data_IF_470160598561
#
_entry.id   IF_470160598561
#
_cell.length_a   1.000
_cell.length_b   1.000
_cell.length_c   1.000
_cell.angle_alpha   90.00
_cell.angle_beta   90.00
_cell.angle_gamma   90.00
#
_symmetry.space_group_name_H-M   'P 1'
#
loop_
_entity.id
_entity.type
_entity.pdbx_description
1 polymer ?
#
# COMPACT_ATOMS: atom_id res chain seq x y z
N UNK A 1 -15.74 10.13 -20.19
CA UNK A 1 -14.88 9.24 -20.04
C UNK A 1 -15.76 7.93 -19.28
N UNK A 2 -15.48 7.20 -19.79
CA UNK A 2 -16.54 5.79 -19.68
C UNK A 2 -16.10 5.69 -18.54
N UNK A 3 -17.92 5.72 -17.11
CA UNK A 3 -18.05 5.36 -15.93
C UNK A 3 -17.40 4.34 -16.02
N UNK A 4 -16.40 3.84 -14.81
CA UNK A 4 -15.92 2.37 -14.61
C UNK A 4 -16.73 1.88 -14.26
N UNK A 5 -16.83 0.84 -14.47
CA UNK A 5 -17.45 -0.66 -14.36
C UNK A 5 -17.05 -1.29 -13.21
N UNK A 6 -17.74 -1.18 -11.94
CA UNK A 6 -17.71 -1.91 -10.29
C UNK A 6 -16.44 -2.62 -10.46
N UNK A 7 -15.31 -2.33 -9.97
CA UNK A 7 -14.11 -2.60 -10.01
C UNK A 7 -13.90 -4.55 -9.45
N UNK A 8 -14.83 -4.57 -8.19
CA UNK A 8 -15.57 -5.56 -7.83
C UNK A 8 -15.92 -6.44 -9.12
N UNK A 9 -16.85 -5.66 -9.97
CA UNK A 9 -17.81 -7.07 -11.07
C UNK A 9 -16.23 -7.18 -12.41
N UNK A 10 -15.57 -6.25 -12.23
CA UNK A 10 -14.23 -6.57 -13.43
C UNK A 10 -13.61 -7.88 -12.64
N UNK A 11 -12.95 -7.24 -11.66
CA UNK A 11 -12.46 -8.67 -10.84
C UNK A 11 -12.98 -10.02 -10.94
N UNK A 12 -14.40 -9.89 -10.37
CA UNK A 12 -15.19 -11.35 -10.99
C UNK A 12 -14.78 -11.77 -12.21
N UNK A 13 -15.00 -10.80 -13.19
CA UNK A 13 -14.95 -11.33 -14.53
C UNK A 13 -13.89 -11.83 -14.75
N UNK A 14 -12.65 -11.21 -14.88
CA UNK A 14 -10.80 -11.79 -14.99
C UNK A 14 -11.32 -13.09 -14.15
N UNK A 15 -11.31 -12.77 -13.12
CA UNK A 15 -11.61 -13.97 -12.35
C UNK A 15 -12.18 -15.49 -12.47
N UNK A 16 -13.27 -15.23 -13.14
CA UNK A 16 -14.34 -16.19 -13.74
C UNK A 16 -13.49 -16.70 -14.43
N UNK A 17 -12.57 -16.08 -15.66
CA UNK A 17 -12.11 -16.53 -16.82
C UNK A 17 -10.93 -17.25 -16.95
N UNK A 18 -10.12 -16.86 -15.52
CA UNK A 18 -8.84 -17.34 -15.38
C UNK A 18 -9.28 -18.90 -14.76
N UNK A 19 -10.18 -19.23 -14.31
CA UNK A 19 -10.75 -20.37 -13.28
C UNK A 19 -11.57 -21.08 -14.03
N UNK A 20 -11.86 -20.57 -15.53
CA UNK A 20 -12.39 -21.59 -16.58
C UNK A 20 -11.08 -22.47 -17.15
N UNK A 21 -10.06 -21.23 -17.66
CA UNK A 21 -9.13 -21.26 -17.92
C UNK A 21 -8.17 -22.89 -17.27
N UNK A 22 -7.95 -22.38 -16.15
CA UNK A 22 -7.30 -23.22 -15.07
C UNK A 22 -8.09 -24.60 -15.07
N UNK A 23 -9.55 -24.79 -14.97
CA UNK A 23 -10.22 -25.92 -14.93
C UNK A 23 -9.68 -26.98 -16.64
N UNK A 24 -9.55 -26.06 -18.00
CA UNK A 24 -9.54 -26.82 -19.10
C UNK A 24 -7.98 -27.20 -18.58
N UNK A 25 -7.02 -26.68 -18.09
CA UNK A 25 -5.44 -27.17 -18.65
C UNK A 25 -5.27 -27.93 -17.39
N UNK A 26 -6.63 -28.88 -16.92
CA UNK A 26 -6.25 -30.22 -16.18
C UNK A 26 -6.28 -29.99 -14.62
N UNK A 27 -7.53 -29.71 -13.79
CA UNK A 27 -7.68 -29.56 -12.87
C UNK A 27 -8.54 -30.83 -12.17
N UNK A 28 -8.64 -31.81 -11.29
CA UNK A 28 -9.04 -32.65 -10.75
C UNK A 28 -11.08 -31.96 -10.42
N UNK A 29 -11.63 -32.69 -10.10
CA UNK A 29 -12.78 -32.42 -9.55
C UNK A 29 -12.68 -32.13 -8.75
N UNK A 30 -12.05 -32.70 -7.45
CA UNK A 30 -11.58 -32.22 -6.20
C UNK A 30 -10.87 -31.21 -5.90
N UNK A 31 -10.14 -30.79 -7.12
CA UNK A 31 -8.85 -29.50 -6.87
C UNK A 31 -9.87 -28.57 -7.52
N UNK A 32 -10.95 -28.84 -8.37
CA UNK A 32 -11.89 -27.68 -8.81
C UNK A 32 -12.70 -26.98 -7.77
N UNK A 33 -13.04 -28.02 -7.27
CA UNK A 33 -14.03 -27.59 -5.72
C UNK A 33 -13.30 -27.13 -4.65
N UNK A 34 -11.62 -27.49 -4.44
CA UNK A 34 -11.04 -26.63 -3.53
C UNK A 34 -10.76 -25.24 -3.80
N UNK A 35 -10.35 -25.09 -5.68
CA UNK A 35 -10.00 -23.71 -5.75
C UNK A 35 -11.36 -23.10 -5.85
N UNK A 36 -12.17 -22.76 -6.00
CA UNK A 36 -14.20 -22.22 -6.07
C UNK A 36 -14.08 -22.13 -4.81
N UNK A 37 -13.77 -22.96 -3.46
CA UNK A 37 -14.04 -22.32 -2.30
C UNK A 37 -12.56 -21.31 -1.93
N UNK A 38 -11.68 -21.41 -2.44
CA UNK A 38 -10.22 -20.68 -1.87
C UNK A 38 -10.72 -19.33 -2.29
N UNK A 39 -11.03 -19.18 -4.01
CA UNK A 39 -11.90 -17.94 -4.62
C UNK A 39 -12.85 -17.31 -3.88
N UNK A 40 -13.59 -18.19 -3.72
CA UNK A 40 -15.05 -17.24 -3.20
C UNK A 40 -14.17 -16.85 -1.36
N UNK A 41 -13.85 -17.46 -1.04
CA UNK A 41 -12.95 -16.95 0.78
C UNK A 41 -12.29 -15.58 0.41
N UNK A 42 -11.46 -15.44 -0.38
CA UNK A 42 -10.18 -14.59 -0.65
C UNK A 42 -10.81 -13.37 -1.93
N UNK A 43 -12.23 -13.00 -2.12
CA UNK A 43 -12.63 -12.07 -2.94
C UNK A 43 -12.03 -10.95 -2.93
N UNK A 44 -11.34 -10.26 -1.75
CA UNK A 44 -10.84 -9.22 -1.33
C UNK A 44 -9.27 -9.17 -1.51
N UNK A 45 -8.97 -10.16 -2.06
CA UNK A 45 -7.09 -10.16 -1.98
C UNK A 45 -6.76 -9.70 -3.52
N UNK A 46 -7.64 -9.48 -4.47
CA UNK A 46 -7.32 -9.39 -5.87
C UNK A 46 -7.49 -7.90 -6.23
N UNK A 47 -6.60 -7.26 -6.86
CA UNK A 47 -6.18 -5.35 -7.36
C UNK A 47 -6.27 -5.37 -8.67
N UNK A 48 -7.56 -4.43 -9.40
CA UNK A 48 -7.09 -3.72 -10.69
C UNK A 48 -6.15 -2.76 -10.48
N UNK A 49 -6.33 -2.18 -9.62
CA UNK A 49 -5.50 -0.93 -9.10
C UNK A 49 -4.95 -0.47 -7.61
N UNK A 50 -3.98 0.27 -7.49
CA UNK A 50 -3.92 0.69 -5.84
C UNK A 50 -4.82 0.54 -4.86
N UNK A 51 -4.92 0.13 -4.10
CA UNK A 51 -5.80 -0.45 -3.25
C UNK A 51 -5.55 0.61 -1.69
N UNK A 52 -6.73 1.27 -1.38
CA UNK A 52 -7.09 1.81 -0.14
C UNK A 52 -6.91 0.62 0.68
N UNK A 53 -6.01 -0.69 1.41
CA UNK A 53 -6.16 -0.99 2.15
C UNK A 53 -6.04 -0.73 3.72
N UNK A 54 -6.56 -0.37 4.89
CA UNK A 54 -6.28 -0.13 6.06
C UNK A 54 -4.95 -0.97 5.99
N UNK A 55 -4.10 -0.28 7.05
CA UNK A 55 -2.81 -0.66 7.34
C UNK A 55 -3.27 -2.04 7.96
N UNK A 56 -2.62 -2.95 7.76
CA UNK A 56 -3.09 -4.44 8.92
C UNK A 56 -3.09 -4.20 10.58
N UNK A 57 -3.54 -4.63 11.20
CA UNK A 57 -3.96 -4.02 12.77
C UNK A 57 -2.63 -4.04 13.12
N UNK A 58 -1.46 -2.89 13.15
CA UNK A 58 -0.14 -2.96 13.70
C UNK A 58 0.15 -1.41 14.01
N UNK A 59 0.46 -1.28 15.02
CA UNK A 59 1.46 -0.34 15.29
C UNK A 59 2.18 0.48 14.11
N UNK A 60 2.01 1.97 13.87
CA UNK A 60 2.48 2.82 13.25
C UNK A 60 3.58 2.28 12.78
N UNK A 61 4.27 2.19 11.87
CA UNK A 61 6.43 2.35 12.05
C UNK A 61 6.86 3.57 12.16
N UNK A 62 7.96 3.24 13.53
CA UNK A 62 8.24 4.61 14.36
C UNK A 62 10.27 4.39 13.02
N UNK A 63 10.92 4.92 12.13
CA UNK A 63 11.96 5.15 12.39
C UNK A 63 13.31 6.03 13.23
N UNK A 64 14.00 5.31 14.01
CA UNK A 64 14.77 5.25 14.53
C UNK A 64 16.14 5.91 14.10
N UNK A 65 16.48 7.51 14.21
CA UNK A 65 17.24 8.01 14.15
C UNK A 65 18.85 7.72 14.78
N UNK A 66 19.52 7.96 14.49
CA UNK A 66 21.20 7.83 15.22
C UNK A 66 20.83 9.15 15.88
N UNK A 67 21.75 8.82 17.08
CA UNK A 67 22.01 10.27 17.60
C UNK A 67 22.30 12.06 17.22
N UNK A 68 23.17 11.39 16.15
CA UNK A 68 24.17 12.16 15.76
C UNK A 68 23.30 12.63 14.13
N UNK A 69 22.15 11.92 13.69
CA UNK A 69 21.87 12.09 12.33
C UNK A 69 21.22 14.09 12.51
N UNK A 70 21.79 14.19 11.37
CA UNK A 70 21.21 15.74 10.78
C UNK A 70 20.80 15.71 9.34
N UNK A 71 19.40 16.50 9.54
CA UNK A 71 18.77 16.27 8.66
C UNK A 71 19.84 17.10 7.32
N UNK A 72 19.60 16.26 6.46
CA UNK A 72 20.04 16.66 4.48
C UNK A 72 19.06 17.54 3.48
N UNK A 73 18.84 18.10 3.34
CA UNK A 73 18.14 18.35 2.15
C UNK A 73 19.22 18.31 0.61
N UNK A 74 18.17 17.42 0.31
CA UNK A 74 19.32 17.08 -1.09
C UNK A 74 18.01 17.80 -2.33
N UNK A 75 19.01 18.05 -3.03
CA UNK A 75 18.68 18.64 -4.40
C UNK A 75 17.53 17.86 -5.77
N UNK A 76 16.91 18.24 -5.88
CA UNK A 76 15.77 17.47 -6.82
C UNK A 76 16.49 17.15 -7.93
N UNK A 77 16.61 15.45 -8.79
CA UNK A 77 17.09 15.38 -9.58
C UNK A 77 16.34 15.96 -11.14
N UNK A 78 16.71 16.34 -12.02
CA UNK A 78 16.01 16.86 -12.98
C UNK A 78 16.14 15.81 -13.94
N UNK A 79 14.59 15.47 -14.13
CA UNK A 79 14.07 14.89 -14.92
C UNK A 79 13.54 15.08 -16.58
N UNK A 80 14.02 14.53 -17.73
CA UNK A 80 13.44 15.30 -19.12
C UNK A 80 11.36 15.40 -19.05
N UNK A 81 11.73 16.22 -19.67
CA UNK A 81 9.71 16.03 -19.64
C UNK A 81 8.95 15.19 -19.86
N UNK A 82 8.98 14.43 -20.70
CA UNK A 82 8.57 13.44 -20.95
C UNK A 82 8.41 12.22 -19.67
N UNK A 83 9.39 12.27 -18.63
CA UNK A 83 9.84 11.36 -17.23
C UNK A 83 8.60 11.89 -16.27
N UNK A 84 8.95 13.68 -16.73
CA UNK A 84 8.06 14.55 -15.88
C UNK A 84 6.79 13.99 -15.51
N UNK A 85 6.13 14.39 -16.74
CA UNK A 85 4.47 13.76 -17.51
C UNK A 85 3.92 12.55 -17.10
N UNK A 86 4.64 11.61 -16.71
CA UNK A 86 4.82 9.83 -16.58
C UNK A 86 4.36 10.17 -14.73
N UNK A 87 5.50 10.64 -14.30
CA UNK A 87 5.82 10.72 -12.54
C UNK A 87 4.04 11.70 -12.18
N UNK A 88 4.08 12.72 -13.00
CA UNK A 88 2.80 13.57 -12.49
C UNK A 88 1.73 12.59 -12.51
N UNK A 89 1.15 11.90 -13.65
CA UNK A 89 -0.13 10.85 -13.73
C UNK A 89 -0.12 10.26 -12.20
N UNK A 90 1.34 9.36 -12.24
CA UNK A 90 1.44 8.05 -11.14
C UNK A 90 1.20 8.75 -9.49
N UNK A 91 1.71 9.87 -9.33
CA UNK A 91 1.87 11.16 -8.22
C UNK A 91 0.48 11.18 -7.89
N UNK A 92 -0.42 11.80 -8.77
CA UNK A 92 -1.58 12.19 -8.59
C UNK A 92 -2.61 11.06 -8.27
N UNK A 93 -2.10 9.46 -8.78
CA UNK A 93 -3.15 8.53 -9.18
C UNK A 93 -2.59 7.86 -7.18
N UNK A 94 -1.49 7.98 -6.90
CA UNK A 94 -0.89 7.80 -5.22
C UNK A 94 -1.41 8.66 -4.43
N UNK A 95 -1.36 9.90 -4.73
CA UNK A 95 -2.15 11.12 -3.48
C UNK A 95 -4.09 10.40 -3.60
N UNK A 96 -4.71 10.21 -4.75
CA UNK A 96 -5.81 9.74 -4.60
C UNK A 96 -6.10 8.95 -3.96
N UNK A 97 -5.32 7.91 -3.83
CA UNK A 97 -5.38 6.62 -2.64
C UNK A 97 -5.08 6.76 -0.99
N UNK A 98 -4.25 8.20 -1.05
CA UNK A 98 -4.13 8.86 0.25
C UNK A 98 -3.07 8.67 1.04
N UNK A 99 -2.04 7.96 0.06
CA UNK A 99 -0.58 7.06 0.36
C UNK A 99 0.40 8.25 0.13
N UNK A 100 0.17 9.70 -0.09
CA UNK A 100 1.03 10.59 -0.38
C UNK A 100 0.26 11.89 0.36
N UNK A 101 1.11 12.30 1.52
CA UNK A 101 0.58 13.51 2.29
C UNK A 101 1.38 15.18 1.96
N UNK A 102 0.92 16.13 1.11
CA UNK A 102 1.30 16.92 1.40
C UNK A 102 2.51 17.40 2.47
N UNK A 103 3.84 17.58 2.72
CA UNK A 103 4.47 18.02 4.00
C UNK A 103 5.01 19.19 3.87
N UNK A 104 4.24 20.27 4.91
CA UNK A 104 5.02 21.95 5.29
C UNK A 104 6.38 21.69 5.37
N UNK A 105 7.57 21.27 5.46
CA UNK A 105 9.15 21.32 6.31
C UNK A 105 8.97 22.67 6.55
N UNK A 106 8.64 22.54 8.43
CA UNK A 106 8.88 23.26 9.47
C UNK A 106 10.23 23.15 9.51
N UNK A 107 11.75 24.32 9.08
CA UNK A 107 12.75 23.65 9.94
C UNK A 107 12.60 24.00 11.20
N UNK A 108 12.77 23.26 12.36
CA UNK A 108 13.11 23.39 13.27
C UNK A 108 12.12 22.36 14.22
N UNK A 109 11.38 21.69 14.32
CA UNK A 109 10.26 21.08 14.96
C UNK A 109 10.40 19.10 14.79
N UNK A 110 11.60 18.92 15.23
CA UNK A 110 11.37 17.31 15.72
C UNK A 110 10.98 17.55 16.83
N UNK A 111 9.34 16.59 17.14
CA UNK A 111 8.82 16.88 18.31
C UNK A 111 9.87 15.55 18.90
N UNK A 112 10.58 15.89 19.92
CA UNK A 112 11.19 15.15 20.91
C UNK A 112 10.26 14.26 21.80
N UNK A 113 9.49 13.48 21.53
CA UNK A 113 8.47 13.01 22.32
C UNK A 113 9.75 12.00 23.19
N UNK A 114 9.75 12.79 24.37
CA UNK A 114 10.45 12.45 25.72
C UNK A 114 9.82 10.99 26.24
N UNK A 115 10.63 10.08 26.05
CA UNK A 115 10.75 8.56 26.55
C UNK A 115 9.93 8.76 27.74
N UNK A 116 9.02 8.19 28.02
CA UNK A 116 8.90 8.13 29.45
C UNK A 116 9.89 7.41 30.32
N UNK A 117 10.15 8.29 31.52
CA UNK A 117 10.62 8.31 32.37
C UNK A 117 10.42 6.61 33.27
N UNK A 118 11.82 5.78 33.13
CA UNK A 118 11.51 4.93 33.67
C UNK A 118 12.02 5.23 35.40
N UNK A 119 10.89 4.90 35.73
CA UNK A 119 10.19 5.31 37.32
C UNK A 119 11.34 4.56 38.14
N UNK A 120 11.88 4.84 38.86
CA UNK A 120 13.06 4.57 39.84
C UNK A 120 13.05 3.13 40.41
N UNK A 121 13.69 1.51 40.57
CA UNK A 121 12.98 0.12 40.75
C UNK A 121 13.22 0.89 42.56
N UNK A 122 12.47 1.01 43.12
CA UNK A 122 12.26 0.72 44.70
C UNK A 122 12.81 -0.51 44.74
N UNK A 123 14.33 -0.64 45.48
CA UNK A 123 14.91 -1.65 46.10
C UNK A 123 14.27 -1.64 47.57
N UNK A 124 13.29 -2.86 48.04
CA UNK A 124 13.80 -2.63 49.36
C UNK A 124 13.86 -3.91 49.65
#
# INVERSE_FOLDING_TARGET
MEKTANPDRQIRCIRDEKAAEAVEHSLTDVQAVEFRHIRTHHMDVFRLELGRDLPVNVASLMARLKKDAVLVKTSLRRYPPVHVDFLKKHVEEVRREAMLIRTIAQPGRLRRESSPRRSPVNTV
#
